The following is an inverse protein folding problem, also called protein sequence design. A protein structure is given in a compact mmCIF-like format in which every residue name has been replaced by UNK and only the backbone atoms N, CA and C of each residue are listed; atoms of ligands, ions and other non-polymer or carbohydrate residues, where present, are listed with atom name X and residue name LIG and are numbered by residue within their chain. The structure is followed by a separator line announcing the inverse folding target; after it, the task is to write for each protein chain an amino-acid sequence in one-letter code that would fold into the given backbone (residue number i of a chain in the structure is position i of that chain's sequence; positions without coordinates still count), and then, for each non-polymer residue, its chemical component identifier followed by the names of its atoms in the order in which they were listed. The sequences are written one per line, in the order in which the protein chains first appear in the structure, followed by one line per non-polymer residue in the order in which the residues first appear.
data_IF_365043958622
#
_entry.id   IF_365043958622
#
_cell.length_a   1.000
_cell.length_b   1.000
_cell.length_c   1.000
_cell.angle_alpha   90.00
_cell.angle_beta   90.00
_cell.angle_gamma   90.00
#
_symmetry.space_group_name_H-M   'P 1'
#
loop_
_entity.id
_entity.type
_entity.pdbx_description
1 polymer ?
#
# COMPACT_ATOMS: atom_id res chain seq x y z
N UNK A 1 19.40 18.56 52.37
CA UNK A 1 20.46 19.06 52.45
C UNK A 1 21.62 18.57 51.63
N UNK A 2 21.34 19.56 50.33
CA UNK A 2 22.47 19.88 49.41
C UNK A 2 22.19 20.89 48.60
N UNK A 3 22.98 22.25 48.63
CA UNK A 3 23.36 23.25 47.70
C UNK A 3 23.72 22.31 46.31
N UNK A 4 22.87 22.86 45.40
CA UNK A 4 23.57 22.34 44.38
C UNK A 4 24.78 23.49 43.97
N UNK A 5 26.08 22.56 43.59
CA UNK A 5 27.22 23.23 43.80
C UNK A 5 27.40 23.64 42.24
N UNK A 6 27.76 25.29 42.15
CA UNK A 6 27.88 25.48 41.20
C UNK A 6 29.28 25.13 39.77
N UNK A 7 30.38 25.49 40.34
CA UNK A 7 31.59 24.78 40.15
C UNK A 7 31.41 23.56 38.72
N UNK A 8 30.18 22.40 39.11
CA UNK A 8 30.70 20.84 38.88
C UNK A 8 30.03 21.14 37.11
N UNK A 9 29.06 22.36 37.36
CA UNK A 9 28.26 22.69 35.97
C UNK A 9 29.13 23.20 35.05
N UNK A 10 29.67 23.72 35.23
CA UNK A 10 31.50 24.90 34.30
C UNK A 10 31.60 23.79 33.74
N UNK A 11 32.43 22.87 34.51
CA UNK A 11 33.57 21.65 34.36
C UNK A 11 32.98 20.56 33.41
N UNK A 12 31.90 20.16 33.65
CA UNK A 12 31.04 19.44 32.66
C UNK A 12 30.95 20.01 30.99
N UNK A 13 30.46 21.38 31.11
CA UNK A 13 30.34 22.04 29.79
C UNK A 13 31.68 22.57 29.03
N UNK A 14 32.81 22.16 29.83
CA UNK A 14 34.18 22.50 29.19
C UNK A 14 34.44 20.70 28.62
N UNK A 15 34.43 20.12 29.41
CA UNK A 15 34.78 18.48 28.78
C UNK A 15 33.26 17.90 27.88
N UNK A 16 32.75 18.71 27.51
CA UNK A 16 31.78 17.65 26.72
C UNK A 16 31.90 18.51 25.20
N UNK A 17 32.21 17.87 23.91
CA UNK A 17 32.01 18.45 22.68
C UNK A 17 30.64 19.06 22.30
N UNK A 18 30.95 20.63 21.85
CA UNK A 18 29.80 21.58 21.85
C UNK A 18 28.74 20.53 20.57
N UNK A 19 27.51 20.83 20.81
CA UNK A 19 26.46 20.26 20.28
C UNK A 19 26.58 21.09 18.50
N UNK A 20 26.87 20.04 17.84
CA UNK A 20 27.42 20.60 15.95
C UNK A 20 25.68 20.76 15.61
N UNK A 21 25.64 22.07 15.30
CA UNK A 21 24.43 22.48 14.81
C UNK A 21 24.55 22.01 13.16
N UNK A 22 24.29 20.93 13.01
CA UNK A 22 24.08 20.56 11.18
C UNK A 22 22.56 21.08 11.00
N UNK A 23 22.46 21.38 9.94
CA UNK A 23 21.41 21.71 9.18
C UNK A 23 20.23 20.99 9.11
N UNK A 24 18.91 21.20 9.29
CA UNK A 24 17.50 20.26 9.10
C UNK A 24 17.89 20.91 7.41
N UNK A 25 17.83 19.25 6.38
CA UNK A 25 17.83 18.57 5.56
C UNK A 25 17.14 17.44 5.30
N UNK A 26 15.57 18.16 4.82
CA UNK A 26 14.61 17.06 4.72
C UNK A 26 14.52 15.52 4.82
N UNK A 27 13.75 15.35 5.81
CA UNK A 27 13.33 13.34 5.64
C UNK A 27 11.90 13.51 5.17
N UNK A 28 11.77 13.20 3.72
CA UNK A 28 10.18 12.81 3.24
C UNK A 28 10.76 11.47 2.86
N UNK A 29 9.34 10.33 3.01
CA UNK A 29 9.69 9.09 3.16
C UNK A 29 10.43 8.54 4.44
N UNK A 30 10.05 7.70 5.10
CA UNK A 30 9.77 6.18 5.28
C UNK A 30 9.18 5.78 6.20
N UNK A 31 7.54 5.35 6.36
CA UNK A 31 6.45 4.74 7.32
C UNK A 31 7.26 3.02 6.99
N UNK A 32 7.79 2.67 8.15
CA UNK A 32 7.56 0.83 8.44
C UNK A 32 6.92 0.77 9.90
N UNK A 33 6.03 0.46 9.73
CA UNK A 33 4.97 0.27 10.98
C UNK A 33 5.35 -1.35 11.58
N UNK A 34 6.06 -1.22 12.56
CA UNK A 34 6.08 -2.44 13.88
C UNK A 34 5.09 -2.93 14.75
N UNK A 35 4.07 -3.54 14.77
CA UNK A 35 3.36 -3.94 15.47
C UNK A 35 3.70 -5.23 16.18
N UNK A 36 3.17 -5.27 17.54
CA UNK A 36 3.61 -6.31 18.52
C UNK A 36 2.85 -7.78 18.46
N UNK A 37 4.35 -8.76 18.49
CA UNK A 37 3.84 -9.89 18.24
C UNK A 37 2.77 -10.54 19.59
N UNK A 38 1.76 -11.13 19.75
CA UNK A 38 0.64 -11.65 20.54
C UNK A 38 0.87 -13.31 20.57
N UNK A 39 1.17 -13.79 21.78
CA UNK A 39 1.12 -15.18 21.99
C UNK A 39 0.01 -16.17 21.01
N UNK A 40 0.82 -17.33 20.95
CA UNK A 40 -0.27 -18.62 20.52
C UNK A 40 1.00 -19.85 20.80
N UNK A 41 -0.19 -20.88 21.68
CA UNK A 41 1.00 -22.02 21.91
C UNK A 41 0.87 -22.76 21.28
N UNK A 42 1.35 -23.95 21.26
CA UNK A 42 1.60 -25.14 20.22
C UNK A 42 0.49 -25.94 20.46
N UNK A 43 0.27 -27.14 19.60
CA UNK A 43 0.74 -28.40 20.13
C UNK A 43 1.63 -29.33 19.63
N UNK A 44 2.05 -30.55 19.77
CA UNK A 44 3.03 -31.46 19.63
C UNK A 44 2.67 -32.19 18.57
N UNK A 45 3.01 -33.29 17.18
CA UNK A 45 3.35 -34.60 17.15
C UNK A 45 3.95 -34.67 15.81
N UNK A 46 4.85 -35.30 15.60
CA UNK A 46 5.08 -36.98 16.50
C UNK A 46 6.62 -37.45 15.83
N UNK A 47 7.82 -37.91 16.89
CA UNK A 47 8.34 -39.16 16.35
C UNK A 47 9.22 -39.13 15.29
N UNK A 48 10.45 -39.79 14.43
CA UNK A 48 10.97 -40.22 15.69
C UNK A 48 12.66 -40.60 15.02
N UNK A 49 13.24 -41.21 15.96
CA UNK A 49 14.96 -41.18 15.58
C UNK A 49 14.85 -42.11 14.45
N UNK A 50 16.49 -41.98 13.71
CA UNK A 50 17.56 -43.00 13.73
C UNK A 50 18.79 -41.95 13.01
N UNK A 51 19.68 -41.77 13.99
CA UNK A 51 21.20 -41.55 13.33
C UNK A 51 21.82 -42.66 13.28
N UNK A 52 23.21 -42.60 12.96
CA UNK A 52 23.85 -42.68 11.36
C UNK A 52 24.76 -43.77 10.96
N UNK A 53 25.23 -44.34 10.01
CA UNK A 53 26.77 -44.68 9.86
C UNK A 53 27.13 -44.63 8.24
N UNK A 54 28.39 -44.84 8.40
CA UNK A 54 29.24 -44.42 7.54
C UNK A 54 29.65 -45.57 6.59
N UNK A 55 29.85 -46.03 5.36
CA UNK A 55 31.14 -46.35 4.91
C UNK A 55 31.33 -45.79 3.22
N UNK A 56 32.87 -46.25 2.76
CA UNK A 56 33.22 -46.20 1.56
C UNK A 56 33.32 -47.14 0.87
N UNK A 57 33.17 -47.28 -0.21
CA UNK A 57 33.75 -49.02 -0.91
C UNK A 57 33.08 -48.66 -2.34
N UNK A 58 33.92 -48.27 -3.29
CA UNK A 58 34.11 -48.81 -4.58
C UNK A 58 32.50 -49.62 -5.94
N UNK A 59 32.40 -48.44 -7.21
CA UNK A 59 32.56 -48.97 -8.27
C UNK A 59 32.29 -50.45 -8.82
N UNK A 60 31.39 -50.96 -9.02
CA UNK A 60 31.17 -51.84 -10.37
C UNK A 60 29.77 -51.38 -10.94
N UNK A 61 29.44 -52.29 -12.30
CA UNK A 61 29.13 -51.73 -13.56
C UNK A 61 27.84 -52.45 -13.32
N UNK A 62 26.62 -52.18 -14.03
CA UNK A 62 25.78 -52.97 -14.99
C UNK A 62 24.55 -51.45 -15.81
N UNK A 63 24.71 -51.83 -17.38
CA UNK A 63 23.69 -51.29 -17.92
C UNK A 63 23.11 -52.02 -19.17
N UNK A 64 21.81 -52.33 -18.80
CA UNK A 64 20.56 -52.87 -19.89
C UNK A 64 19.35 -52.39 -19.56
N UNK A 65 18.00 -52.74 -20.25
CA UNK A 65 17.17 -51.74 -20.58
C UNK A 65 15.63 -52.31 -19.96
N UNK A 66 14.45 -51.93 -19.92
CA UNK A 66 13.18 -52.17 -20.10
C UNK A 66 12.57 -51.98 -20.90
N UNK A 67 11.62 -52.88 -21.72
CA UNK A 67 10.96 -51.81 -22.72
C UNK A 67 9.54 -53.37 -22.53
N UNK A 68 8.61 -52.36 -23.31
CA UNK A 68 7.35 -53.50 -23.38
C UNK A 68 5.80 -53.31 -22.03
N UNK A 69 4.96 -53.24 -22.03
CA UNK A 69 4.04 -53.51 -23.01
C UNK A 69 2.61 -53.12 -22.82
N UNK A 70 1.80 -52.81 -23.91
CA UNK A 70 0.28 -52.86 -23.74
C UNK A 70 -0.17 -54.04 -23.08
N UNK A 71 -1.45 -54.36 -22.87
CA UNK A 71 -3.04 -54.47 -23.99
C UNK A 71 -3.77 -54.10 -24.37
N UNK A 72 -4.48 -54.55 -25.25
CA UNK A 72 -5.98 -54.14 -25.55
C UNK A 72 -6.80 -54.67 -24.92
N UNK A 73 -8.35 -54.48 -25.30
CA UNK A 73 -9.46 -55.41 -25.54
C UNK A 73 -10.59 -55.29 -24.97
N UNK A 74 -11.95 -54.41 -25.04
CA UNK A 74 -13.45 -55.20 -25.10
C UNK A 74 -13.71 -55.27 -24.14
N UNK A 75 -15.08 -55.01 -22.91
CA UNK A 75 -16.71 -54.66 -23.89
C UNK A 75 -17.55 -55.66 -22.85
N UNK A 76 -18.74 -55.30 -22.44
CA UNK A 76 -19.67 -54.34 -22.98
C UNK A 76 -20.48 -53.87 -21.84
N UNK A 77 -21.29 -52.83 -22.34
CA UNK A 77 -22.16 -52.07 -22.95
C UNK A 77 -23.60 -51.27 -22.53
N UNK A 78 -23.92 -50.94 -24.07
CA UNK A 78 -25.54 -50.55 -24.21
C UNK A 78 -25.98 -49.59 -23.57
N UNK A 79 -26.39 -47.98 -23.82
CA UNK A 79 -27.79 -47.48 -24.53
C UNK A 79 -27.47 -46.27 -24.23
N UNK A 80 -28.17 -45.45 -25.15
CA UNK A 80 -28.62 -45.49 -26.41
C UNK A 80 -28.56 -44.11 -27.43
N UNK A 81 -28.64 -44.45 -28.57
CA UNK A 81 -28.72 -43.25 -30.28
C UNK A 81 -30.20 -43.35 -30.46
N UNK A 82 -30.21 -42.28 -31.23
CA UNK A 82 -30.05 -41.12 -31.91
C UNK A 82 -30.76 -39.69 -31.79
N UNK A 83 -30.06 -38.76 -32.47
CA UNK A 83 -31.05 -37.59 -33.77
C UNK A 83 -30.33 -37.24 -33.90
N UNK A 84 -29.87 -37.07 -35.57
CA UNK A 84 -29.76 -36.41 -36.40
C UNK A 84 -30.85 -36.17 -37.44
N UNK A 85 -30.82 -34.68 -37.98
CA UNK A 85 -31.97 -35.06 -38.80
C UNK A 85 -31.66 -35.21 -40.54
N UNK A 86 -32.72 -35.45 -40.84
CA UNK A 86 -32.89 -36.06 -42.24
C UNK A 86 -32.61 -35.40 -43.78
N UNK A 87 -32.41 -35.91 -44.79
CA UNK A 87 -33.32 -35.79 -46.33
C UNK A 87 -33.44 -34.54 -46.63
N UNK A 88 -32.78 -34.13 -47.84
CA UNK A 88 -33.49 -34.23 -49.14
C UNK A 88 -32.60 -34.22 -50.37
N UNK A 89 -32.17 -35.66 -50.50
CA UNK A 89 -31.89 -35.71 -52.08
C UNK A 89 -33.54 -36.05 -52.95
N UNK A 90 -33.93 -35.37 -53.92
CA UNK A 90 -34.82 -35.92 -55.14
C UNK A 90 -33.85 -36.10 -56.13
N UNK A 91 -33.70 -37.57 -56.41
CA UNK A 91 -33.83 -38.47 -57.96
C UNK A 91 -34.59 -39.10 -58.25
N UNK A 92 -35.37 -38.68 -59.00
CA UNK A 92 -36.84 -39.19 -59.93
C UNK A 92 -36.12 -40.05 -61.12
N UNK A 93 -36.20 -40.95 -61.51
CA UNK A 93 -35.56 -41.21 -62.80
C UNK A 93 -37.78 -42.18 -63.21
N UNK A 94 -37.48 -41.33 -64.32
CA UNK A 94 -38.55 -42.37 -65.11
C UNK A 94 -38.78 -42.31 -66.52
N UNK A 95 -38.15 -43.06 -67.08
CA UNK A 95 -38.27 -43.59 -68.54
C UNK A 95 -39.70 -43.73 -69.07
N UNK A 96 -40.51 -42.55 -70.01
CA UNK A 96 -40.31 -43.84 -71.40
C UNK A 96 -41.04 -42.57 -72.30
N UNK A 97 -40.57 -42.78 -73.63
CA UNK A 97 -41.32 -42.31 -74.88
C UNK A 97 -42.98 -42.11 -74.68
N UNK A 98 -42.51 -41.09 -75.72
CA UNK A 98 -43.91 -40.66 -76.78
C UNK A 98 -43.37 -39.31 -77.65
N UNK A 99 -42.69 -39.02 -79.11
CA UNK A 99 -43.10 -38.14 -79.95
C UNK A 99 -44.53 -38.16 -80.13
N UNK A 100 -44.85 -36.33 -80.26
CA UNK A 100 -45.34 -36.38 -81.54
C UNK A 100 -44.96 -35.41 -81.78
N UNK A 101 -44.33 -34.98 -83.40
CA UNK A 101 -44.08 -33.30 -83.95
C UNK A 101 -45.32 -32.38 -83.23
N UNK A 102 -44.36 -31.24 -83.21
CA UNK A 102 -44.76 -30.17 -83.28
C UNK A 102 -43.85 -28.88 -83.99
N UNK A 103 -44.00 -29.23 -84.96
CA UNK A 103 -43.67 -27.85 -85.78
C UNK A 103 -42.19 -26.79 -85.49
N UNK A 104 -41.09 -26.58 -86.49
CA UNK A 104 -40.69 -26.15 -87.30
C UNK A 104 -40.99 -24.59 -87.08
N UNK A 105 -40.92 -23.80 -85.60
CA UNK A 105 -40.95 -22.03 -85.58
C UNK A 105 -40.49 -21.82 -84.53
N UNK A 106 -38.80 -21.99 -84.38
CA UNK A 106 -37.46 -21.46 -83.94
C UNK A 106 -36.51 -21.59 -83.97
N UNK A 107 -36.31 -21.87 -85.81
CA UNK A 107 -35.34 -21.83 -86.66
C UNK A 107 -34.93 -20.00 -86.53
N UNK A 108 -34.55 -19.10 -85.63
CA UNK A 108 -34.05 -17.78 -85.85
C UNK A 108 -32.77 -17.91 -85.97
N UNK A 109 -32.12 -17.57 -87.49
CA UNK A 109 -31.27 -17.67 -87.92
C UNK A 109 -29.69 -18.43 -87.07
N UNK A 110 -29.72 -19.81 -87.49
CA UNK A 110 -28.48 -20.81 -86.71
C UNK A 110 -26.81 -19.65 -87.60
N UNK A 111 -26.48 -18.70 -86.75
CA UNK A 111 -25.56 -18.18 -87.04
C UNK A 111 -24.46 -18.87 -86.22
N UNK A 112 -23.58 -19.39 -86.97
CA UNK A 112 -22.99 -20.19 -85.66
C UNK A 112 -21.56 -19.35 -85.21
N UNK A 113 -21.27 -18.13 -85.59
CA UNK A 113 -20.53 -17.06 -85.13
C UNK A 113 -20.89 -15.87 -84.05
N UNK A 114 -22.44 -16.61 -83.85
CA UNK A 114 -23.13 -15.77 -83.04
C UNK A 114 -22.98 -16.73 -81.63
N UNK A 115 -23.21 -17.86 -81.89
CA UNK A 115 -23.77 -18.78 -80.72
C UNK A 115 -21.79 -18.84 -79.91
N UNK A 116 -21.26 -19.02 -81.21
CA UNK A 116 -20.00 -19.07 -80.45
C UNK A 116 -19.59 -17.44 -79.84
N UNK A 117 -20.07 -16.84 -80.03
CA UNK A 117 -19.82 -15.56 -79.52
C UNK A 117 -20.41 -15.32 -78.28
N UNK A 118 -21.33 -16.20 -77.78
CA UNK A 118 -22.34 -16.14 -76.86
C UNK A 118 -21.50 -17.34 -75.88
N UNK A 119 -20.89 -18.35 -76.15
CA UNK A 119 -19.99 -19.27 -75.28
C UNK A 119 -18.68 -18.40 -74.93
N UNK A 120 -18.22 -18.04 -75.94
CA UNK A 120 -16.93 -17.07 -75.24
C UNK A 120 -17.10 -15.98 -74.24
N UNK A 121 -18.40 -15.04 -74.25
CA UNK A 121 -19.02 -14.26 -73.42
C UNK A 121 -18.87 -14.63 -71.98
N UNK A 122 -19.61 -16.22 -72.32
CA UNK A 122 -20.20 -16.92 -70.96
C UNK A 122 -18.53 -17.75 -70.00
N UNK A 123 -17.70 -18.04 -70.81
CA UNK A 123 -16.58 -18.59 -70.46
C UNK A 123 -15.40 -17.37 -70.24
N UNK A 124 -15.80 -16.17 -70.55
CA UNK A 124 -15.42 -14.85 -70.20
C UNK A 124 -15.78 -14.42 -68.71
N UNK A 125 -17.14 -14.51 -68.32
CA UNK A 125 -18.26 -13.97 -67.24
C UNK A 125 -17.57 -15.10 -66.43
N UNK A 126 -17.79 -16.41 -66.48
CA UNK A 126 -17.05 -17.89 -65.89
C UNK A 126 -15.42 -17.40 -65.13
N UNK A 127 -14.88 -17.03 -66.05
CA UNK A 127 -12.94 -16.50 -65.59
C UNK A 127 -12.98 -15.53 -64.94
N UNK A 128 -13.85 -13.92 -64.91
CA UNK A 128 -13.94 -12.88 -64.23
C UNK A 128 -14.71 -13.61 -63.01
N UNK A 129 -15.68 -14.40 -62.47
CA UNK A 129 -16.14 -15.01 -61.30
C UNK A 129 -15.44 -15.72 -60.50
N UNK A 130 -14.54 -16.83 -61.54
CA UNK A 130 -12.98 -17.69 -60.74
C UNK A 130 -12.09 -16.81 -60.39
N UNK A 131 -11.66 -15.88 -60.75
CA UNK A 131 -10.70 -15.01 -60.56
C UNK A 131 -10.93 -14.50 -59.61
N UNK A 132 -12.77 -13.96 -58.88
CA UNK A 132 -12.93 -12.73 -58.17
C UNK A 132 -13.05 -13.89 -56.69
N UNK A 133 -13.48 -15.09 -57.05
CA UNK A 133 -13.36 -16.11 -55.52
C UNK A 133 -12.34 -16.93 -55.68
N UNK A 134 -11.55 -16.84 -56.30
CA UNK A 134 -9.32 -16.93 -56.05
C UNK A 134 -9.55 -15.61 -55.22
N UNK A 135 -9.28 -14.40 -55.52
CA UNK A 135 -9.54 -13.02 -54.62
C UNK A 135 -9.75 -13.47 -53.14
N UNK A 136 -11.26 -13.68 -53.01
CA UNK A 136 -12.08 -13.54 -51.85
C UNK A 136 -11.35 -14.75 -50.81
N UNK A 137 -10.93 -16.23 -51.75
CA UNK A 137 -10.28 -17.36 -50.69
C UNK A 137 -8.70 -16.77 -50.49
N UNK A 138 -8.35 -16.40 -51.28
CA UNK A 138 -6.80 -15.73 -50.65
C UNK A 138 -7.22 -14.88 -49.07
N UNK A 139 -8.20 -13.65 -49.59
CA UNK A 139 -8.47 -12.75 -48.44
C UNK A 139 -8.61 -13.48 -47.50
N UNK A 140 -9.67 -14.58 -47.35
CA UNK A 140 -10.23 -15.08 -46.30
C UNK A 140 -9.06 -16.07 -45.73
N UNK A 141 -7.86 -16.87 -46.56
CA UNK A 141 -7.23 -17.46 -45.55
C UNK A 141 -6.19 -16.36 -44.92
N UNK A 142 -5.41 -15.04 -45.45
CA UNK A 142 -5.34 -14.05 -45.44
C UNK A 142 -5.76 -13.38 -43.69
N UNK A 143 -6.87 -13.29 -43.64
CA UNK A 143 -7.77 -12.66 -42.36
C UNK A 143 -7.87 -14.18 -41.09
N UNK A 144 -7.76 -15.43 -41.69
CA UNK A 144 -7.87 -16.86 -41.09
C UNK A 144 -6.38 -16.80 -40.09
N UNK A 145 -5.76 -16.96 -41.24
CA UNK A 145 -4.10 -16.99 -40.12
C UNK A 145 -3.45 -15.59 -39.84
N UNK A 146 -4.55 -14.40 -39.52
CA UNK A 146 -4.19 -13.45 -38.66
C UNK A 146 -4.45 -13.68 -37.59
N UNK A 147 -5.66 -14.20 -37.29
CA UNK A 147 -6.67 -14.58 -36.36
C UNK A 147 -6.34 -16.14 -35.46
N UNK A 148 -5.58 -16.43 -36.00
CA UNK A 148 -4.88 -17.39 -35.27
C UNK A 148 -3.41 -17.33 -34.74
N UNK A 149 -2.33 -16.27 -35.06
CA UNK A 149 -1.79 -15.73 -34.77
C UNK A 149 -2.33 -15.00 -33.42
N UNK A 150 -3.14 -14.07 -33.78
CA UNK A 150 -3.54 -12.80 -32.78
C UNK A 150 -4.26 -14.16 -31.13
N UNK A 151 -4.66 -15.36 -31.89
CA UNK A 151 -4.98 -15.93 -30.55
C UNK A 151 -4.52 -16.85 -29.92
N UNK A 152 -3.13 -16.81 -30.54
CA UNK A 152 -2.03 -17.88 -30.04
C UNK A 152 -0.71 -16.44 -29.08
N UNK A 153 -1.14 -15.23 -29.91
CA UNK A 153 -0.33 -14.03 -29.04
C UNK A 153 -1.47 -14.21 -27.25
N UNK A 154 -2.52 -14.35 -27.72
CA UNK A 154 -3.59 -13.84 -26.77
C UNK A 154 -3.55 -15.34 -25.63
N UNK A 155 -3.23 -16.33 -26.27
CA UNK A 155 -2.95 -18.05 -25.05
C UNK A 155 -1.87 -17.69 -24.18
N UNK A 156 -0.35 -17.09 -25.04
CA UNK A 156 0.85 -16.70 -24.45
C UNK A 156 0.70 -15.80 -23.17
N UNK A 157 0.09 -14.70 -23.47
CA UNK A 157 -0.09 -13.50 -22.65
C UNK A 157 -0.85 -13.59 -21.49
N UNK A 158 -1.86 -14.66 -21.62
CA UNK A 158 -2.62 -15.38 -20.30
C UNK A 158 -1.73 -16.14 -19.20
N UNK A 159 -0.89 -17.40 -20.10
CA UNK A 159 -0.06 -18.22 -19.60
C UNK A 159 1.05 -17.16 -18.97
N UNK A 160 1.64 -16.44 -19.55
CA UNK A 160 2.73 -15.31 -18.98
C UNK A 160 1.53 -14.90 -17.50
N UNK A 161 0.86 -14.04 -17.41
CA UNK A 161 -0.34 -13.50 -16.73
C UNK A 161 -0.29 -14.43 -15.94
N UNK A 162 -0.46 -15.86 -15.69
CA UNK A 162 -0.80 -17.02 -14.89
C UNK A 162 0.47 -17.43 -13.95
N UNK A 163 1.61 -17.07 -14.82
CA UNK A 163 2.93 -17.23 -13.98
C UNK A 163 3.64 -15.84 -13.19
N UNK A 164 2.50 -14.80 -13.28
CA UNK A 164 3.19 -13.45 -12.83
C UNK A 164 3.05 -13.98 -10.91
N UNK A 165 1.82 -14.32 -10.97
CA UNK A 165 1.87 -14.37 -9.36
C UNK A 165 2.59 -15.62 -8.40
N UNK A 166 2.94 -16.83 -9.29
CA UNK A 166 3.57 -17.83 -8.32
C UNK A 166 5.05 -17.34 -8.27
N UNK A 167 5.38 -16.58 -9.38
CA UNK A 167 7.28 -15.74 -9.78
C UNK A 167 7.29 -14.88 -8.33
N UNK A 168 6.14 -14.27 -8.41
CA UNK A 168 6.14 -13.04 -6.98
C UNK A 168 6.04 -13.59 -5.71
N UNK A 169 5.17 -14.71 -5.64
CA UNK A 169 5.45 -15.87 -4.41
C UNK A 169 6.81 -16.24 -4.11
N UNK A 170 7.32 -17.20 -5.42
CA UNK A 170 8.64 -17.48 -5.43
C UNK A 170 9.71 -16.74 -4.80
N UNK A 171 9.54 -15.99 -4.89
CA UNK A 171 10.59 -14.47 -4.63
C UNK A 171 10.49 -14.21 -3.46
N UNK A 172 9.56 -13.77 -2.92
CA UNK A 172 9.14 -13.85 -1.45
C UNK A 172 9.30 -14.60 -0.86
N UNK A 173 9.10 -16.13 -1.37
CA UNK A 173 9.59 -17.07 -0.30
C UNK A 173 10.66 -17.30 -0.62
N UNK A 174 11.77 -17.08 -1.22
CA UNK A 174 13.19 -17.26 -1.10
C UNK A 174 13.70 -15.89 -0.81
N UNK A 175 13.26 -14.76 -0.21
CA UNK A 175 13.82 -13.74 0.79
C UNK A 175 13.42 -13.68 2.03
N UNK A 176 11.98 -14.49 2.09
CA UNK A 176 11.91 -14.86 3.70
C UNK A 176 13.16 -16.09 4.06
N UNK A 177 13.04 -16.85 3.16
CA UNK A 177 14.09 -17.82 3.50
C UNK A 177 15.85 -17.45 3.86
N UNK A 178 15.69 -16.49 3.02
CA UNK A 178 17.58 -15.64 3.15
C UNK A 178 17.25 -15.17 4.85
N UNK A 179 16.17 -14.52 4.61
CA UNK A 179 16.10 -13.73 6.26
C UNK A 179 15.87 -14.67 7.32
N UNK A 180 15.32 -16.28 7.29
CA UNK A 180 15.27 -17.01 8.48
C UNK A 180 16.61 -17.24 8.54
N UNK A 181 17.61 -17.58 7.34
CA UNK A 181 18.67 -18.48 7.75
C UNK A 181 19.34 -17.19 8.72
N UNK A 182 19.81 -15.92 8.00
CA UNK A 182 20.33 -14.95 8.56
C UNK A 182 20.07 -14.21 9.93
N UNK A 183 19.04 -14.39 10.26
CA UNK A 183 18.46 -14.60 11.92
C UNK A 183 19.15 -15.56 12.60
N UNK A 184 18.90 -16.92 11.88
CA UNK A 184 19.33 -18.30 12.36
C UNK A 184 21.35 -17.86 12.75
N UNK A 185 21.79 -17.36 11.71
CA UNK A 185 23.08 -17.64 11.96
C UNK A 185 23.63 -16.22 12.96
N UNK A 186 22.89 -14.94 12.86
CA UNK A 186 23.04 -14.19 13.63
C UNK A 186 22.71 -14.77 15.14
N UNK A 187 21.79 -15.40 15.90
CA UNK A 187 21.38 -16.22 16.65
C UNK A 187 22.59 -17.03 17.37
N UNK A 188 23.06 -17.78 16.50
CA UNK A 188 24.13 -18.86 16.27
C UNK A 188 25.39 -18.37 17.09
N UNK A 189 25.69 -17.09 16.75
CA UNK A 189 26.69 -16.38 16.61
C UNK A 189 26.75 -15.70 17.95
N UNK A 190 25.66 -15.05 18.58
CA UNK A 190 25.54 -14.79 19.59
C UNK A 190 25.70 -15.50 20.97
N UNK A 191 24.94 -16.66 20.58
CA UNK A 191 24.79 -17.90 21.38
C UNK A 191 26.10 -18.42 21.80
N UNK A 192 27.40 -18.43 20.99
CA UNK A 192 28.57 -18.59 20.69
C UNK A 192 29.37 -17.80 21.64
N UNK A 193 29.48 -16.14 21.28
CA UNK A 193 29.72 -14.78 21.90
C UNK A 193 29.28 -15.20 23.65
N UNK A 194 28.07 -15.16 24.00
CA UNK A 194 27.36 -15.98 25.18
C UNK A 194 28.24 -16.43 26.26
N UNK A 195 28.41 -17.71 25.13
CA UNK A 195 29.15 -18.77 25.53
C UNK A 195 30.69 -18.63 26.39
N UNK A 196 31.29 -18.24 24.94
CA UNK A 196 32.53 -17.59 25.24
C UNK A 196 33.01 -16.53 26.26
N UNK A 197 32.23 -16.01 26.74
CA UNK A 197 32.30 -14.77 27.50
C UNK A 197 31.86 -15.60 29.33
N UNK A 198 30.74 -16.20 29.40
CA UNK A 198 30.31 -17.71 30.41
C UNK A 198 31.97 -18.13 30.22
N UNK A 199 32.60 -18.45 29.53
CA UNK A 199 33.58 -19.48 30.30
C UNK A 199 35.09 -18.22 30.38
N UNK A 200 35.35 -17.44 29.84
CA UNK A 200 35.57 -16.45 30.29
C UNK A 200 35.81 -15.78 31.63
N UNK A 201 34.33 -15.66 32.13
CA UNK A 201 34.62 -14.90 33.56
C UNK A 201 34.66 -16.50 34.36
N UNK A 202 34.05 -17.66 33.87
CA UNK A 202 34.37 -18.54 34.83
C UNK A 202 35.67 -18.96 35.04
N UNK A 203 36.49 -18.77 33.96
CA UNK A 203 38.30 -18.86 34.56
C UNK A 203 38.84 -18.19 35.19
N UNK A 204 38.38 -16.49 35.17
CA UNK A 204 38.39 -15.19 35.82
C UNK A 204 38.07 -15.67 37.29
N UNK A 205 37.08 -15.84 37.63
CA UNK A 205 36.15 -16.41 38.65
C UNK A 205 37.02 -17.47 39.23
N UNK A 206 37.25 -18.75 38.53
CA UNK A 206 38.11 -19.84 38.88
C UNK A 206 39.88 -19.18 40.06
N UNK A 207 40.36 -18.01 38.67
CA UNK A 207 41.60 -17.70 39.35
C UNK A 207 41.51 -17.01 40.36
N UNK A 208 39.95 -15.97 40.61
CA UNK A 208 39.92 -15.22 41.88
C UNK A 208 39.69 -15.92 42.76
N UNK A 209 38.93 -17.49 42.96
CA UNK A 209 38.56 -17.99 44.11
C UNK A 209 40.02 -18.81 44.47
N UNK A 210 40.99 -19.39 43.52
CA UNK A 210 42.16 -19.65 43.92
C UNK A 210 43.05 -18.92 44.95
N UNK A 211 42.93 -17.54 44.78
CA UNK A 211 43.42 -16.58 45.27
C UNK A 211 43.32 -16.02 46.42
N UNK A 212 41.67 -16.10 46.58
CA UNK A 212 40.85 -15.71 47.67
C UNK A 212 40.75 -16.75 48.82
N UNK A 213 40.67 -18.35 48.62
CA UNK A 213 41.05 -19.52 49.36
C UNK A 213 42.83 -19.21 50.02
N UNK A 214 43.34 -18.85 48.67
CA UNK A 214 44.76 -18.44 49.49
C UNK A 214 45.24 -17.29 50.68
N UNK A 215 44.06 -16.60 50.41
CA UNK A 215 43.60 -15.48 51.67
C UNK A 215 43.18 -16.03 52.53
N UNK A 216 41.46 -16.72 52.47
CA UNK A 216 40.88 -17.43 53.95
C UNK A 216 41.85 -17.84 54.57
N UNK A 217 43.16 -18.84 53.81
CA UNK A 217 43.83 -19.55 55.04
C UNK A 217 44.54 -18.82 56.18
N UNK A 218 44.52 -17.77 56.15
CA UNK A 218 45.06 -16.13 56.48
C UNK A 218 44.02 -15.32 56.82
N UNK A 219 43.97 -15.80 58.97
CA UNK A 219 43.07 -14.67 59.16
C UNK A 219 44.10 -13.08 59.36
N UNK A 220 43.44 -12.13 59.06
CA UNK A 220 43.65 -11.38 58.44
C UNK A 220 42.96 -9.91 59.32
N UNK A 221 43.58 -9.12 60.06
CA UNK A 221 42.88 -8.34 60.77
C UNK A 221 42.52 -6.68 60.04
N UNK A 222 41.03 -6.90 59.58
CA UNK A 222 40.60 -5.83 58.29
C UNK A 222 41.02 -4.78 58.43
N UNK A 223 41.33 -4.07 59.88
CA UNK A 223 40.92 -2.81 60.32
C UNK A 223 42.25 -1.62 60.30
N UNK A 224 43.00 -2.16 59.95
CA UNK A 224 44.07 -1.50 60.13
C UNK A 224 44.26 -0.46 58.90
N UNK A 225 44.93 0.83 58.87
CA UNK A 225 44.57 1.39 57.76
C UNK A 225 46.19 1.33 56.61
N UNK A 226 46.16 1.88 55.53
CA UNK A 226 47.35 1.69 54.65
C UNK A 226 48.42 2.37 55.54
N UNK A 227 48.64 3.19 55.74
CA UNK A 227 49.24 3.69 56.07
C UNK A 227 50.51 3.23 57.60
N UNK A 228 49.15 2.45 57.95
CA UNK A 228 49.69 1.69 59.00
C UNK A 228 50.38 0.11 58.79
N UNK A 229 49.65 -0.63 57.82
CA UNK A 229 50.28 -1.09 56.75
C UNK A 229 51.54 -1.38 56.45
N UNK A 230 51.63 -0.39 55.71
CA UNK A 230 52.73 0.06 55.07
C UNK A 230 54.12 0.34 56.53
N UNK A 231 53.82 1.23 57.47
CA UNK A 231 54.55 1.57 58.68
C UNK A 231 55.02 -0.18 59.67
N UNK A 232 54.04 -0.75 59.23
CA UNK A 232 54.27 -2.04 59.94
C UNK A 232 55.20 -3.08 59.14
N UNK A 233 55.31 -3.22 57.57
CA UNK A 233 56.10 -3.23 56.54
C UNK A 233 57.62 -2.67 56.68
N UNK A 234 57.74 -1.87 57.11
CA UNK A 234 58.52 -1.23 57.33
C UNK A 234 59.67 -1.33 58.94
N UNK A 235 58.81 -1.64 59.44
CA UNK A 235 59.60 -2.56 61.38
C UNK A 235 59.40 -3.66 60.96
N UNK A 236 58.67 -4.34 60.61
CA UNK A 236 59.03 -6.04 60.79
C UNK A 236 60.28 -7.01 59.97
N UNK A 237 60.47 -7.94 60.83
CA UNK A 237 61.66 -8.21 60.50
C UNK A 237 61.60 -9.96 60.17
N UNK A 238 60.12 -9.70 59.89
CA UNK A 238 59.57 -11.31 59.84
C UNK A 238 58.88 -11.36 58.13
N UNK A 239 59.70 -12.17 57.68
CA UNK A 239 58.57 -12.48 56.02
C UNK A 239 57.50 -12.62 55.96
N UNK A 240 56.49 -13.53 57.28
CA UNK A 240 55.01 -14.40 57.29
C UNK A 240 54.38 -12.46 57.29
N UNK A 241 54.38 -11.73 58.34
CA UNK A 241 54.54 -10.44 58.79
C UNK A 241 54.42 -9.66 57.79
N UNK A 242 55.51 -9.46 56.73
CA UNK A 242 55.29 -8.97 55.39
C UNK A 242 54.38 -9.41 53.86
N UNK A 243 54.33 -11.01 54.73
CA UNK A 243 53.24 -11.63 53.44
C UNK A 243 51.81 -11.18 54.04
N UNK A 244 51.73 -11.26 55.37
CA UNK A 244 50.35 -10.89 55.83
C UNK A 244 49.77 -9.40 55.66
N UNK A 245 50.48 -8.77 55.71
CA UNK A 245 50.57 -7.30 55.36
C UNK A 245 50.29 -6.36 53.89
N UNK A 246 51.12 -7.25 53.07
CA UNK A 246 51.09 -7.10 51.58
C UNK A 246 49.41 -8.01 51.10
N UNK A 247 48.96 -8.90 51.95
CA UNK A 247 48.06 -9.58 51.20
C UNK A 247 47.08 -8.37 52.04
N UNK A 248 46.89 -7.83 52.85
CA UNK A 248 45.64 -6.45 53.25
C UNK A 248 45.41 -5.79 52.79
N UNK A 249 47.12 -5.19 52.14
CA UNK A 249 47.09 -4.22 51.13
C UNK A 249 46.44 -4.22 49.74
N UNK A 250 46.75 -5.59 48.95
CA UNK A 250 45.92 -6.12 47.83
C UNK A 250 44.58 -6.25 48.00
N UNK A 251 43.84 -6.82 49.26
CA UNK A 251 42.82 -6.62 49.23
C UNK A 251 42.37 -5.12 49.66
N UNK A 252 42.24 -4.29 50.63
CA UNK A 252 42.44 -2.67 50.05
C UNK A 252 42.40 -2.10 48.70
N UNK A 253 43.35 -2.65 47.71
CA UNK A 253 43.46 -1.97 46.75
C UNK A 253 42.00 -2.42 45.97
N UNK A 254 41.89 -4.16 45.70
CA UNK A 254 40.67 -4.81 45.46
C UNK A 254 39.96 -4.17 45.65
N UNK A 255 39.00 -3.70 47.13
CA UNK A 255 37.91 -3.11 47.93
C UNK A 255 37.78 -1.64 46.89
N UNK A 256 38.78 -1.05 47.02
CA UNK A 256 38.80 0.69 46.40
C UNK A 256 38.29 0.55 45.29
N UNK A 257 39.03 -0.75 44.14
CA UNK A 257 38.96 -0.55 42.85
C UNK A 257 37.17 -1.02 42.73
N UNK A 258 37.25 -1.92 43.10
CA UNK A 258 35.46 -2.42 43.12
C UNK A 258 34.50 -1.54 43.56
N UNK A 259 34.85 -0.70 44.83
CA UNK A 259 33.93 0.12 44.80
C UNK A 259 34.16 1.69 43.73
N UNK A 260 34.75 1.72 43.57
CA UNK A 260 34.71 2.47 42.08
C UNK A 260 34.27 2.23 40.73
N UNK A 261 34.22 1.04 40.46
CA UNK A 261 33.56 0.55 39.64
C UNK A 261 31.90 0.41 40.07
N UNK A 262 31.63 -0.02 40.94
CA UNK A 262 30.08 0.29 41.47
C UNK A 262 30.02 1.33 40.99
N UNK A 263 30.16 2.25 41.75
CA UNK A 263 30.12 3.74 41.49
C UNK A 263 29.67 4.41 40.05
N UNK A 264 31.05 3.75 39.28
CA UNK A 264 30.74 4.31 37.89
C UNK A 264 29.45 3.52 36.89
N UNK A 265 29.08 2.12 37.55
CA UNK A 265 27.97 1.56 36.87
C UNK A 265 26.66 2.20 37.55
N UNK A 266 26.73 2.74 38.63
CA UNK A 266 25.29 3.49 39.27
C UNK A 266 25.10 5.04 38.91
N UNK A 267 26.62 5.52 37.90
CA UNK A 267 26.63 6.67 37.47
C UNK A 267 26.18 6.27 36.10
N UNK A 268 26.46 5.42 35.09
CA UNK A 268 26.11 5.13 33.89
C UNK A 268 24.44 4.63 34.04
N UNK A 269 24.01 3.77 35.15
CA UNK A 269 22.54 3.83 35.20
C UNK A 269 21.81 4.85 35.88
N UNK A 270 22.09 5.71 36.46
CA UNK A 270 21.33 7.41 36.18
C UNK A 270 21.50 7.64 35.14
N UNK A 271 22.50 7.42 33.83
CA UNK A 271 22.59 8.62 32.94
C UNK A 271 21.58 7.79 31.53
N UNK A 272 21.54 6.52 31.64
CA UNK A 272 20.35 5.60 31.09
C UNK A 272 19.29 6.14 31.55
N UNK A 273 18.35 6.20 32.59
CA UNK A 273 17.36 6.40 33.07
C UNK A 273 17.18 7.76 32.32
N UNK A 274 18.03 8.80 32.79
CA UNK A 274 17.58 10.16 32.25
C UNK A 274 17.33 10.35 30.75
N UNK A 275 18.28 9.75 29.80
CA UNK A 275 18.10 9.48 28.38
C UNK A 275 16.39 9.04 28.16
N UNK A 276 16.40 7.89 28.59
CA UNK A 276 15.17 7.27 28.47
C UNK A 276 14.38 7.87 29.29
N UNK A 277 14.24 8.71 30.13
CA UNK A 277 12.85 9.67 30.70
C UNK A 277 12.72 10.28 29.60
N UNK A 278 13.55 10.94 28.88
CA UNK A 278 13.96 12.22 27.74
C UNK A 278 13.61 11.79 26.65
N UNK A 279 13.69 10.73 26.04
CA UNK A 279 12.87 10.21 24.78
C UNK A 279 11.86 9.84 25.28
N UNK A 280 11.50 9.22 25.86
CA UNK A 280 10.23 8.96 26.52
C UNK A 280 9.35 10.69 26.50
N UNK A 281 9.67 11.76 27.04
CA UNK A 281 8.86 12.65 26.88
C UNK A 281 8.94 13.23 25.84
N UNK A 282 10.05 13.12 24.79
CA UNK A 282 9.89 13.45 23.01
C UNK A 282 9.23 12.93 22.55
N UNK A 283 9.13 11.35 22.64
CA UNK A 283 7.90 10.60 22.52
C UNK A 283 6.45 11.33 22.09
N UNK A 284 6.33 11.27 23.41
CA UNK A 284 4.91 11.96 24.25
C UNK A 284 4.52 13.30 23.24
N UNK A 285 5.41 14.40 23.27
CA UNK A 285 5.70 15.62 22.84
C UNK A 285 5.27 15.27 20.78
N UNK A 286 5.59 14.45 20.44
CA UNK A 286 5.77 14.10 19.02
C UNK A 286 4.21 13.34 18.98
N UNK A 287 3.81 12.42 19.76
CA UNK A 287 2.42 12.39 19.54
C UNK A 287 1.59 13.80 19.79
N UNK A 288 1.45 14.34 20.69
CA UNK A 288 0.48 15.26 21.27
C UNK A 288 0.67 16.70 19.47
N UNK A 289 2.06 16.78 19.26
CA UNK A 289 2.15 17.45 18.48
C UNK A 289 0.76 16.77 16.65
N UNK A 290 1.09 15.56 16.60
CA UNK A 290 0.41 14.42 15.51
C UNK A 290 -0.61 14.86 16.17
N UNK A 291 -0.78 14.85 16.95
CA UNK A 291 -2.57 14.75 17.46
C UNK A 291 -3.32 16.29 17.10
N UNK A 292 -2.71 17.35 17.67
CA UNK A 292 -3.08 19.16 17.07
C UNK A 292 -2.73 19.12 16.05
N UNK A 293 -2.00 18.21 15.12
CA UNK A 293 -2.03 18.27 13.56
C UNK A 293 -3.35 18.10 12.63
N UNK A 294 -3.91 16.91 13.40
CA UNK A 294 -5.04 15.99 12.67
C UNK A 294 -6.04 16.72 13.41
N UNK A 295 -5.72 17.60 14.76
CA UNK A 295 -6.99 17.99 14.63
C UNK A 295 -7.19 19.48 14.19
N UNK A 296 -6.21 19.98 13.66
CA UNK A 296 -6.19 21.03 12.44
C UNK A 296 -6.63 20.73 11.59
N UNK A 297 -6.34 19.73 10.74
CA UNK A 297 -6.93 19.40 9.67
C UNK A 297 -8.08 18.87 9.61
N UNK A 298 -8.64 18.28 10.53
CA UNK A 298 -10.13 18.32 10.63
C UNK A 298 -11.47 19.27 11.15
N UNK A 299 -10.94 20.44 11.94
CA UNK A 299 -11.28 21.86 11.93
C UNK A 299 -11.58 22.77 10.88
N UNK A 300 -9.83 22.91 10.21
CA UNK A 300 -9.94 23.65 9.42
C UNK A 300 -11.06 23.63 8.27
N UNK A 301 -11.39 22.33 7.66
CA UNK A 301 -12.53 22.46 6.70
C UNK A 301 -13.91 22.41 7.29
N UNK A 302 -14.49 22.09 8.49
CA UNK A 302 -15.85 22.74 9.07
C UNK A 302 -15.65 23.46 9.10
N UNK A 303 -15.15 24.71 9.73
CA UNK A 303 -14.86 26.09 9.51
C UNK A 303 -15.29 26.82 8.34
N UNK A 304 -13.94 26.35 7.65
CA UNK A 304 -14.58 27.05 6.47
C UNK A 304 -16.06 26.63 5.76
N UNK A 305 -16.53 25.27 5.62
CA UNK A 305 -17.80 25.59 5.34
C UNK A 305 -18.62 26.05 5.94
N UNK A 306 -18.54 26.72 7.03
CA UNK A 306 -20.12 27.27 8.39
C UNK A 306 -19.46 28.52 7.60
N UNK A 307 -17.78 28.87 7.52
CA UNK A 307 -17.98 30.55 6.81
C UNK A 307 -18.55 30.26 5.13
N UNK A 308 -18.52 29.79 4.66
CA UNK A 308 -19.35 29.66 3.41
C UNK A 308 -21.06 29.95 3.26
N UNK A 309 -21.38 29.26 4.14
CA UNK A 309 -22.84 29.03 4.52
C UNK A 309 -23.41 30.83 4.90
N UNK A 310 -22.60 30.98 6.10
CA UNK A 310 -22.56 32.51 6.64
C UNK A 310 -22.54 33.45 5.42
N UNK A 311 -21.46 33.34 4.56
CA UNK A 311 -21.65 33.73 3.49
C UNK A 311 -22.85 34.34 2.22
N UNK A 312 -23.15 32.84 2.40
CA UNK A 312 -24.31 32.52 1.46
C UNK A 312 -25.55 33.44 1.82
N UNK A 313 -25.48 32.93 3.14
CA UNK A 313 -26.80 33.78 3.88
C UNK A 313 -26.69 34.99 3.83
N UNK A 314 -25.68 35.86 3.87
CA UNK A 314 -25.23 37.12 3.70
C UNK A 314 -25.73 37.09 2.36
N UNK A 315 -25.04 37.05 1.39
CA UNK A 315 -25.76 37.09 0.19
C UNK A 315 -27.48 36.75 -0.63
N UNK A 316 -27.35 36.01 0.06
CA UNK A 316 -29.56 35.76 0.12
C UNK A 316 -30.35 37.19 0.53
N UNK A 317 -29.55 37.25 2.19
CA UNK A 317 -30.37 38.75 2.74
C UNK A 317 -30.15 39.93 2.23
N UNK A 318 -28.96 40.17 1.12
CA UNK A 318 -28.43 41.03 0.43
C UNK A 318 -29.49 41.45 -1.17
N UNK A 319 -29.82 40.10 -1.39
CA UNK A 319 -30.78 39.97 -2.50
C UNK A 319 -32.40 40.83 -2.26
N UNK A 320 -32.92 39.96 -1.07
CA UNK A 320 -33.82 40.12 -0.72
C UNK A 320 -34.30 41.66 -0.24
N UNK A 321 -33.42 42.52 0.76
CA UNK A 321 -33.40 43.62 0.84
C UNK A 321 -33.08 44.54 -0.67
N UNK A 322 -32.64 44.00 -1.58
CA UNK A 322 -32.38 44.64 -2.82
C UNK A 322 -34.35 44.61 -3.62
N UNK A 323 -34.46 43.28 -3.37
CA UNK A 323 -35.94 43.30 -4.27
C UNK A 323 -37.03 44.20 -3.18
N UNK A 324 -36.88 44.61 -1.93
CA UNK A 324 -37.81 45.04 -1.05
C UNK A 324 -37.70 46.50 -1.28
N UNK A 325 -36.45 47.11 -1.61
CA UNK A 325 -36.32 48.56 -2.05
C UNK A 325 -36.26 48.84 -3.46
N UNK A 326 -36.41 47.83 -4.30
CA UNK A 326 -36.79 47.79 -5.46
C UNK A 326 -38.47 48.16 -5.46
N UNK A 327 -39.30 47.16 -4.71
CA UNK A 327 -40.45 47.02 -4.07
C UNK A 327 -41.02 48.31 -3.97
N UNK A 328 -40.47 48.56 -3.07
CA UNK A 328 -41.04 50.14 -2.61
C UNK A 328 -40.69 51.74 -3.35
N UNK A 329 -39.79 51.06 -4.17
CA UNK A 329 -39.62 52.29 -4.98
C UNK A 329 -40.91 52.48 -5.74
N UNK A 330 -40.90 51.06 -6.26
CA UNK A 330 -41.94 50.94 -7.12
C UNK A 330 -43.29 51.43 -6.65
N UNK A 331 -43.61 50.60 -5.61
CA UNK A 331 -44.95 50.95 -4.74
C UNK A 331 -45.44 52.30 -4.66
N UNK A 332 -44.36 53.12 -3.96
CA UNK A 332 -44.23 54.66 -4.19
C UNK A 332 -44.57 55.24 -5.25
N UNK A 333 -43.98 55.06 -6.24
CA UNK A 333 -44.02 55.60 -7.50
C UNK A 333 -45.37 55.34 -8.37
N UNK A 334 -46.17 53.99 -7.99
CA UNK A 334 -47.47 54.16 -8.59
C UNK A 334 -48.49 54.32 -7.56
N UNK A 335 -47.96 54.98 -6.18
CA UNK A 335 -48.90 56.04 -4.84
C UNK A 335 -48.96 56.98 -5.63
N UNK A 336 -47.27 57.56 -5.98
CA UNK A 336 -47.52 58.76 -6.38
C UNK A 336 -48.30 59.12 -8.04
N UNK A 337 -48.20 58.70 -8.80
CA UNK A 337 -48.96 58.18 -9.95
C UNK A 337 -50.07 58.36 -9.80
N UNK A 338 -51.07 57.74 -8.77
CA UNK A 338 -52.09 57.25 -8.32
C UNK A 338 -52.59 58.72 -7.68
N UNK A 339 -52.20 59.55 -6.99
CA UNK A 339 -52.32 60.76 -6.40
C UNK A 339 -52.13 61.62 -7.42
N UNK A 340 -51.36 61.76 -8.18
CA UNK A 340 -51.40 62.59 -9.78
C UNK A 340 -52.68 62.65 -10.21
N UNK A 341 -52.63 61.34 -10.46
CA UNK A 341 -54.51 61.02 -11.62
C UNK A 341 -55.71 61.51 -10.68
N UNK A 342 -55.72 61.61 -9.62
CA UNK A 342 -56.39 61.89 -8.65
C UNK A 342 -56.68 63.52 -8.41
N UNK A 343 -55.63 63.81 -8.41
CA UNK A 343 -55.68 65.70 -9.12
C UNK A 343 -55.93 66.13 -9.85
N UNK A 344 -55.31 65.42 -10.85
CA UNK A 344 -56.16 65.92 -11.94
C UNK A 344 -57.54 65.77 -12.44
N UNK A 345 -57.56 64.38 -12.36
CA UNK A 345 -59.49 64.34 -12.24
C UNK A 345 -60.36 65.02 -11.26
N UNK A 346 -59.99 65.11 -10.08
CA UNK A 346 -60.12 66.87 -8.84
C UNK A 346 -60.20 68.07 -9.61
N UNK A 347 -59.21 68.14 -10.42
CA UNK A 347 -59.28 69.19 -11.07
C UNK A 347 -60.29 69.47 -12.46
N UNK A 348 -60.24 68.71 -13.16
CA UNK A 348 -61.45 68.66 -14.38
C UNK A 348 -62.47 68.65 -13.71
N UNK A 349 -62.74 67.55 -12.67
CA UNK A 349 -64.53 67.65 -12.26
C UNK A 349 -64.85 68.95 -11.41
N UNK A 350 -63.80 69.66 -11.03
CA UNK A 350 -64.06 70.97 -10.58
C UNK A 350 -64.42 72.06 -11.65
N UNK A 351 -63.44 71.91 -12.36
CA UNK A 351 -63.40 72.91 -14.10
C UNK A 351 -65.02 72.48 -14.71
N UNK A 352 -65.28 71.21 -15.01
CA UNK A 352 -66.18 70.94 -15.43
C UNK A 352 -67.65 71.55 -14.50
N UNK A 353 -67.91 71.55 -13.34
CA UNK A 353 -68.54 72.18 -12.39
C UNK A 353 -68.59 73.51 -12.31
N UNK A 354 -67.27 74.10 -12.52
CA UNK A 354 -67.43 75.60 -13.06
C UNK A 354 -67.54 76.14 -14.53
N UNK A 355 -67.64 74.83 -15.59
CA UNK A 355 -68.81 74.93 -16.68
C UNK A 355 -70.06 75.20 -16.51
N UNK A 356 -70.68 74.13 -16.15
CA UNK A 356 -71.63 73.67 -16.03
C UNK A 356 -72.68 74.76 -14.92
N UNK A 357 -71.98 75.55 -13.86
CA UNK A 357 -72.32 76.36 -13.07
C UNK A 357 -72.39 77.57 -13.83
N UNK A 358 -71.42 77.94 -15.10
CA UNK A 358 -71.61 79.07 -16.26
C UNK A 358 -72.93 78.81 -17.09
N UNK A 359 -73.08 77.41 -17.66
CA UNK A 359 -73.87 77.10 -18.43
C UNK A 359 -75.08 77.49 -17.89
N UNK A 360 -75.58 76.93 -16.67
CA UNK A 360 -76.83 77.01 -15.61
C UNK A 360 -77.17 78.50 -15.31
N UNK A 361 -75.89 79.45 -15.34
CA UNK A 361 -76.11 80.82 -15.35
C UNK A 361 -76.40 81.13 -16.78
N UNK A 362 -75.70 81.20 -17.65
CA UNK A 362 -76.42 81.35 -19.08
C UNK A 362 -77.83 80.85 -19.25
N UNK A 363 -78.01 79.99 -19.10
CA UNK A 363 -79.25 79.31 -19.35
C UNK A 363 -80.48 79.89 -18.38
N UNK A 364 -80.32 80.42 -17.03
CA UNK A 364 -81.15 81.16 -16.48
C UNK A 364 -81.27 82.61 -16.83
N UNK A 365 -80.65 83.01 -17.62
CA UNK A 365 -80.44 84.30 -18.07
C UNK A 365 -81.45 84.34 -19.20
N UNK A 366 -81.06 83.44 -20.55
CA UNK A 366 -82.01 83.16 -21.73
C UNK A 366 -83.55 82.49 -20.95
N UNK A 367 -83.93 81.80 -20.03
CA UNK A 367 -85.16 81.69 -19.49
C UNK A 367 -86.02 82.81 -18.80
N UNK A 368 -85.19 83.91 -18.95
CA UNK A 368 -85.83 85.32 -18.36
C UNK A 368 -86.47 86.14 -19.34
N UNK A 369 -86.39 86.13 -20.45
CA UNK A 369 -87.19 86.72 -21.53
C UNK A 369 -88.21 86.16 -21.75
#
# INVERSE_FOLDING_TARGET
MYKANPRVNVELRKRLPSPSRQPLANTDRCVSAVLPLSQRKSPVSHLCHRDPQESAGEMEVDLSPSRGSSPEANSCGVSGHPDSPDIRKHLVTTEDSFHPEIESSLLQSFDPDKNVSLLLNEVDALRGINKKLQEQLIQKECELQRRVVEEELRREQREAQAWERPTVVLEELLAAQKDRDQALMSRLLLANEERDEVLLQARRLQQATKYVTRLENLDLDSDLDVDELLQRICNTNCVQEIEQCGLALVQHVHLTRQRRNEITAEEMKAVMKERDGSVAKYKHLVQDLLQEQEQRTTKLPTLQRESDRALEDKQHLEAELRLLQVNHRFSFSSCRRRSRAWRLSSSVVRSLSERLTRESRDWNVLLKF
#
